data_IF_355874819610
#
_entry.id   IF_355874819610
#
_cell.length_a   1.000
_cell.length_b   1.000
_cell.length_c   1.000
_cell.angle_alpha   90.00
_cell.angle_beta   90.00
_cell.angle_gamma   90.00
#
_symmetry.space_group_name_H-M   'P 1'
#
loop_
_entity.id
_entity.type
_entity.pdbx_description
1 polymer ?
#
# COMPACT_ATOMS: atom_id res chain seq x y z
N UNK A 1 -15.51 -13.84 -7.98
CA UNK A 1 -14.38 -13.04 -8.95
C UNK A 1 -13.27 -13.54 -7.43
N UNK A 2 -13.28 -12.03 -7.05
CA UNK A 2 -12.60 -12.07 -5.50
C UNK A 2 -12.54 -12.87 -4.79
N UNK A 3 -13.69 -13.65 -3.84
CA UNK A 3 -13.78 -14.69 -3.16
C UNK A 3 -13.35 -16.02 -3.95
N UNK A 4 -13.59 -16.17 -4.96
CA UNK A 4 -13.61 -17.17 -5.42
C UNK A 4 -11.84 -17.66 -5.83
N UNK A 5 -11.49 -16.68 -6.58
CA UNK A 5 -9.98 -16.58 -7.44
C UNK A 5 -8.63 -16.29 -6.39
N UNK A 6 -8.81 -15.62 -4.72
CA UNK A 6 -8.28 -14.71 -4.05
C UNK A 6 -8.81 -14.63 -2.63
N UNK A 7 -10.14 -15.38 -2.37
CA UNK A 7 -10.15 -15.58 -0.96
C UNK A 7 -10.51 -14.99 -0.40
N UNK A 8 -11.00 -13.06 -0.52
CA UNK A 8 -11.37 -12.06 -0.09
C UNK A 8 -12.92 -12.11 0.29
N UNK A 9 -13.09 -11.48 1.34
CA UNK A 9 -14.35 -11.37 1.58
C UNK A 9 -15.20 -10.37 0.77
N UNK A 10 -14.35 -9.12 0.49
CA UNK A 10 -15.08 -7.84 0.08
C UNK A 10 -13.54 -7.43 -1.11
N UNK A 11 -13.97 -7.41 -1.90
CA UNK A 11 -13.23 -6.63 -3.25
C UNK A 11 -12.28 -5.58 -2.26
N UNK A 12 -10.58 -5.24 -2.92
CA UNK A 12 -9.67 -4.83 -2.72
C UNK A 12 -9.61 -3.42 -3.54
N UNK A 13 -9.73 -2.13 -3.16
CA UNK A 13 -9.48 -1.01 -3.97
C UNK A 13 -7.89 -0.56 -3.57
N UNK A 14 -6.83 0.13 -4.58
CA UNK A 14 -5.74 0.20 -4.79
C UNK A 14 -5.44 1.76 -4.61
N UNK A 15 -5.20 2.49 -5.71
CA UNK A 15 -4.77 3.32 -6.36
C UNK A 15 -5.25 4.74 -5.19
N UNK A 16 -6.33 4.76 -5.04
CA UNK A 16 -6.77 5.42 -3.72
C UNK A 16 -5.97 5.71 -2.20
N UNK A 17 -5.55 4.66 -2.17
CA UNK A 17 -4.75 4.30 -1.10
C UNK A 17 -3.22 5.50 -0.76
N UNK A 18 -2.61 5.69 -2.35
CA UNK A 18 -1.66 6.75 -2.51
C UNK A 18 -2.12 7.88 -1.85
N UNK A 19 -3.56 8.57 -2.44
CA UNK A 19 -4.04 9.79 -2.42
C UNK A 19 -4.23 10.02 -1.06
N UNK A 20 -4.95 8.85 -0.19
CA UNK A 20 -4.81 8.95 1.06
C UNK A 20 -3.70 9.09 1.87
N UNK A 21 -2.70 8.63 1.22
CA UNK A 21 -1.31 8.65 2.38
C UNK A 21 -0.73 10.19 2.09
N UNK A 22 -1.06 10.83 0.65
CA UNK A 22 -0.76 12.33 0.77
C UNK A 22 -1.62 13.41 1.56
N UNK A 23 -2.78 12.74 1.21
CA UNK A 23 -4.19 13.80 2.39
C UNK A 23 -3.15 14.06 4.05
N UNK A 24 -3.32 12.54 4.91
CA UNK A 24 -2.27 12.12 5.56
C UNK A 24 -1.88 10.83 5.87
N UNK A 25 -0.50 10.85 5.92
CA UNK A 25 0.54 10.05 6.15
C UNK A 25 -0.10 9.27 7.13
N UNK A 26 -0.53 9.76 8.27
CA UNK A 26 -1.30 8.54 9.41
C UNK A 26 -1.81 8.12 9.53
N UNK A 27 -2.85 8.14 8.18
CA UNK A 27 -3.67 6.56 8.31
C UNK A 27 -2.98 5.48 7.55
N UNK A 28 -1.24 5.43 6.85
CA UNK A 28 -0.48 4.34 6.42
C UNK A 28 0.59 4.35 7.20
N UNK A 29 0.74 3.40 8.03
CA UNK A 29 1.77 2.84 8.77
C UNK A 29 3.15 2.69 7.22
N UNK A 30 4.26 2.95 7.39
CA UNK A 30 5.51 2.85 6.61
C UNK A 30 6.13 2.63 7.21
N UNK A 31 7.13 1.33 6.51
CA UNK A 31 8.73 1.31 6.91
C UNK A 31 9.68 1.59 5.79
N UNK A 32 10.55 2.16 6.61
CA UNK A 32 11.76 2.99 5.61
C UNK A 32 12.77 1.30 5.36
N UNK A 33 12.51 0.76 4.14
CA UNK A 33 13.43 -0.12 3.94
C UNK A 33 13.66 0.14 2.15
N UNK A 34 15.65 -0.35 2.02
CA UNK A 34 15.84 -0.50 0.32
C UNK A 34 14.86 -1.14 -0.08
N UNK A 35 14.67 -0.69 -1.09
CA UNK A 35 13.83 -1.48 -2.24
C UNK A 35 14.45 -1.68 -3.65
N UNK A 36 14.35 -2.81 -4.43
CA UNK A 36 15.16 -2.92 -5.46
C UNK A 36 14.38 -3.92 -6.44
N UNK A 37 14.49 -3.27 -7.68
CA UNK A 37 13.16 -4.45 -9.18
C UNK A 37 14.45 -5.58 -9.07
N UNK A 38 13.84 -6.78 -9.35
CA UNK A 38 14.30 -8.02 -9.98
C UNK A 38 13.87 -7.98 -11.02
N UNK A 39 14.69 -7.60 -12.53
CA UNK A 39 14.69 -7.52 -13.51
C UNK A 39 15.13 -8.59 -14.57
N UNK A 40 15.57 -10.19 -13.95
CA UNK A 40 16.66 -10.89 -14.64
C UNK A 40 16.00 -12.19 -14.64
N UNK A 41 15.44 -12.91 -13.22
CA UNK A 41 15.19 -14.36 -12.73
C UNK A 41 14.01 -14.33 -13.12
N UNK A 42 14.03 -15.63 -13.71
CA UNK A 42 13.34 -16.79 -14.77
C UNK A 42 11.62 -16.61 -13.59
N UNK A 43 11.86 -16.74 -12.01
CA UNK A 43 10.73 -17.12 -11.32
C UNK A 43 10.21 -15.94 -10.60
N UNK A 44 10.91 -14.32 -10.46
CA UNK A 44 11.01 -13.15 -9.85
C UNK A 44 11.04 -12.16 -10.55
N UNK A 45 10.81 -12.41 -12.09
CA UNK A 45 10.96 -11.02 -12.83
C UNK A 45 10.12 -10.28 -12.10
N UNK A 46 9.96 -8.83 -11.92
CA UNK A 46 9.11 -7.65 -11.41
C UNK A 46 9.08 -7.52 -10.02
N UNK A 47 9.27 -8.40 -9.16
CA UNK A 47 9.46 -8.11 -7.77
C UNK A 47 10.06 -7.26 -7.46
N UNK A 48 9.54 -6.51 -6.56
CA UNK A 48 9.79 -5.46 -5.80
C UNK A 48 10.46 -6.22 -4.18
N UNK A 49 11.66 -6.17 -4.66
CA UNK A 49 13.06 -6.65 -3.70
C UNK A 49 12.95 -5.70 -2.28
N UNK A 50 11.90 -5.72 -0.97
CA UNK A 50 12.40 -4.90 -0.05
C UNK A 50 12.84 -5.91 0.76
N UNK A 51 13.94 -4.98 2.12
CA UNK A 51 14.73 -5.69 2.66
C UNK A 51 14.35 -5.41 4.28
N UNK A 52 13.50 -6.66 4.96
CA UNK A 52 13.41 -6.38 6.20
C UNK A 52 13.82 -6.67 7.13
N UNK A 53 15.10 -7.40 6.67
CA UNK A 53 16.01 -8.19 7.39
C UNK A 53 16.46 -7.41 8.95
N UNK A 54 16.92 -5.94 8.81
CA UNK A 54 17.70 -4.88 9.94
C UNK A 54 16.10 -3.80 10.17
N UNK A 55 16.66 -3.78 11.25
CA UNK A 55 15.60 -2.25 11.88
C UNK A 55 15.71 -1.18 11.02
N UNK A 56 14.83 -0.33 10.29
CA UNK A 56 14.71 0.55 9.50
C UNK A 56 15.64 1.86 9.81
N UNK A 57 16.28 1.72 8.40
CA UNK A 57 17.47 2.84 8.07
C UNK A 57 17.30 3.77 7.17
N UNK A 58 17.89 5.03 7.59
CA UNK A 58 17.32 5.59 6.63
C UNK A 58 17.45 5.64 5.53
N UNK A 59 16.40 5.46 4.08
CA UNK A 59 16.81 5.53 2.68
C UNK A 59 16.31 5.97 2.02
N UNK A 60 15.92 5.96 0.73
CA UNK A 60 15.23 7.02 -0.19
C UNK A 60 13.96 5.86 -0.71
N UNK A 61 13.43 5.45 0.46
CA UNK A 61 12.25 4.36 0.14
C UNK A 61 11.95 3.71 1.44
N UNK A 62 10.71 3.78 0.95
CA UNK A 62 9.52 3.10 2.62
C UNK A 62 8.59 2.44 1.61
N UNK A 63 7.79 1.15 2.28
CA UNK A 63 6.95 0.66 2.27
C UNK A 63 5.62 0.56 3.11
N UNK A 64 4.51 0.48 2.34
CA UNK A 64 3.46 0.64 3.03
C UNK A 64 3.07 -0.33 4.01
N UNK A 65 2.64 -0.50 5.02
CA UNK A 65 2.47 -2.41 5.75
C UNK A 65 0.80 -2.37 6.49
N UNK A 66 0.37 -1.53 6.49
CA UNK A 66 -1.32 -0.99 7.43
C UNK A 66 -1.78 0.13 7.31
N UNK A 67 -3.13 0.03 7.07
CA UNK A 67 -4.26 1.27 6.74
C UNK A 67 -5.09 1.37 7.81
N UNK A 68 -5.13 2.29 8.37
CA UNK A 68 -6.72 2.86 9.22
C UNK A 68 -7.80 2.72 8.11
N UNK A 69 -8.26 1.55 8.26
CA UNK A 69 -9.30 0.90 7.27
C UNK A 69 -10.54 2.10 7.43
N UNK A 70 -11.26 2.36 8.48
CA UNK A 70 -12.34 2.99 9.10
C UNK A 70 -12.17 4.76 8.45
N UNK A 71 -11.00 5.42 8.88
CA UNK A 71 -10.56 6.54 8.52
C UNK A 71 -10.14 6.93 6.91
N UNK A 72 -9.72 5.48 6.69
CA UNK A 72 -9.31 5.60 5.00
C UNK A 72 -11.34 6.03 4.43
N UNK A 73 -12.07 5.00 4.51
CA UNK A 73 -13.12 4.82 4.00
C UNK A 73 -14.20 6.33 4.02
N UNK A 74 -14.23 6.54 5.59
CA UNK A 74 -14.63 7.91 6.30
C UNK A 74 -13.99 9.11 5.24
N UNK A 75 -12.47 9.05 4.92
CA UNK A 75 -11.90 9.94 4.10
C UNK A 75 -12.51 10.11 2.48
N UNK A 76 -12.89 9.07 1.96
CA UNK A 76 -13.34 8.47 0.56
C UNK A 76 -14.65 8.97 0.51
N UNK A 77 -15.86 8.94 1.48
CA UNK A 77 -17.03 9.16 1.32
C UNK A 77 -17.27 10.76 1.53
N UNK A 78 -16.63 11.04 2.60
CA UNK A 78 -16.30 12.92 2.76
C UNK A 78 -16.08 13.40 1.26
N UNK A 79 -15.01 13.00 0.31
CA UNK A 79 -14.17 13.56 -0.78
C UNK A 79 -15.58 13.34 -1.30
N UNK A 80 -16.45 12.45 -2.26
CA UNK A 80 -17.38 11.96 -2.87
C UNK A 80 -18.91 13.04 -2.27
N UNK A 81 -19.01 13.35 -1.05
CA UNK A 81 -19.82 13.80 -0.69
C UNK A 81 -19.92 15.73 -1.02
N UNK A 82 -18.81 15.93 -1.03
CA UNK A 82 -17.82 17.67 -1.63
C UNK A 82 -18.18 17.53 -2.78
N UNK A 83 -18.19 16.54 -4.26
CA UNK A 83 -18.54 16.71 -5.30
C UNK A 83 -20.01 16.82 -6.00
N UNK A 84 -21.14 16.82 -4.82
CA UNK A 84 -22.55 17.00 -4.80
C UNK A 84 -22.65 18.67 -4.32
#
# INVERSE_FOLDING_TARGET
MYKQAQGFNYPPVHDPCAVAYVIDPTLIETVSVPVNIELTGTHTLGMTVADFRYPPKPCNTQVATKLDKERFWNLIIDAIKRLN
#
